data_IF_700711631516
#
_entry.id   IF_700711631516
#
_cell.length_a   1.000
_cell.length_b   1.000
_cell.length_c   1.000
_cell.angle_alpha   90.00
_cell.angle_beta   90.00
_cell.angle_gamma   90.00
#
_symmetry.space_group_name_H-M   'P 1'
#
loop_
_entity.id
_entity.type
_entity.pdbx_description
1 polymer ?
#
# COMPACT_ATOMS: atom_id res chain seq x y z
N UNK A 1 13.55 14.09 0.47
CA UNK A 1 12.35 14.24 1.73
C UNK A 1 11.65 15.53 0.65
N UNK A 2 10.63 15.92 1.41
CA UNK A 2 9.69 16.52 0.67
C UNK A 2 10.09 18.22 0.38
N UNK A 3 10.82 18.46 1.39
CA UNK A 3 11.62 20.00 1.32
C UNK A 3 12.71 19.60 -0.32
N UNK A 4 13.60 18.60 -0.71
CA UNK A 4 13.75 18.69 -2.11
C UNK A 4 12.91 19.05 -2.99
N UNK A 5 11.55 19.01 -3.14
CA UNK A 5 10.81 19.11 -4.09
C UNK A 5 10.10 20.69 -3.35
N UNK A 6 10.72 21.43 -2.75
CA UNK A 6 9.97 22.95 -2.41
C UNK A 6 9.36 23.12 -1.35
N UNK A 7 9.03 21.24 -0.87
CA UNK A 7 8.19 21.60 0.69
C UNK A 7 6.60 21.58 0.64
N UNK A 8 5.71 21.74 1.55
CA UNK A 8 4.47 21.15 1.43
C UNK A 8 3.61 22.49 0.71
N UNK A 9 2.93 22.95 -0.16
CA UNK A 9 2.05 23.80 -0.97
C UNK A 9 0.64 23.51 -1.97
N UNK A 10 0.32 24.26 -2.41
CA UNK A 10 -0.56 24.38 -2.84
C UNK A 10 -0.96 23.51 -4.28
N UNK A 11 0.24 22.80 -4.52
CA UNK A 11 0.44 22.12 -5.33
C UNK A 11 1.20 20.43 -4.97
N UNK A 12 1.58 20.75 -3.93
CA UNK A 12 2.28 19.59 -3.45
C UNK A 12 1.91 19.10 -1.88
N UNK A 13 1.41 17.80 -1.67
CA UNK A 13 0.74 17.21 -0.13
C UNK A 13 1.86 16.02 0.16
N UNK A 14 2.03 16.18 1.36
CA UNK A 14 2.53 14.81 1.89
C UNK A 14 1.59 13.99 2.89
N UNK A 15 1.52 12.93 3.14
CA UNK A 15 0.95 12.01 4.07
C UNK A 15 1.04 10.95 3.94
N UNK A 16 1.85 10.20 5.64
CA UNK A 16 2.84 8.85 5.78
C UNK A 16 1.18 8.10 6.24
N UNK A 17 0.92 6.83 5.26
CA UNK A 17 0.26 5.92 5.67
C UNK A 17 1.37 4.55 5.25
N UNK A 18 0.23 3.44 6.16
CA UNK A 18 0.49 2.11 6.50
C UNK A 18 0.23 1.58 5.24
N UNK A 19 0.39 0.97 3.51
CA UNK A 19 -0.20 0.05 2.95
C UNK A 19 -0.91 -1.06 3.50
N UNK A 20 -0.53 -1.77 4.47
CA UNK A 20 -0.44 -2.73 5.59
C UNK A 20 -1.84 -2.33 6.27
N UNK A 21 -2.17 -1.15 6.46
CA UNK A 21 -3.74 -0.98 7.05
C UNK A 21 -5.04 -0.59 5.76
N UNK A 22 -5.62 -1.63 5.60
CA UNK A 22 -6.77 -1.62 5.23
C UNK A 22 -7.72 -0.08 4.63
N UNK A 23 -7.65 0.31 5.87
CA UNK A 23 -8.27 1.70 5.24
C UNK A 23 -7.79 3.03 5.25
N UNK A 24 -6.15 2.58 4.90
CA UNK A 24 -5.32 3.02 4.35
C UNK A 24 -5.43 4.18 3.32
N UNK A 25 -5.67 3.20 1.86
CA UNK A 25 -6.25 4.14 1.10
C UNK A 25 -7.52 4.66 0.87
N UNK A 26 -8.52 4.51 1.73
CA UNK A 26 -9.23 5.38 1.32
C UNK A 26 -9.37 6.98 2.05
N UNK A 27 -8.30 6.65 3.10
CA UNK A 27 -8.05 8.30 3.93
C UNK A 27 -6.69 8.95 2.89
N UNK A 28 -6.12 7.74 1.88
CA UNK A 28 -4.92 9.22 1.47
C UNK A 28 -6.07 9.63 0.16
N UNK A 29 -6.75 9.01 -0.76
CA UNK A 29 -7.83 9.48 -1.53
C UNK A 29 -8.48 10.65 -0.98
N UNK A 30 -8.89 10.40 0.15
CA UNK A 30 -9.85 11.45 0.65
C UNK A 30 -9.06 12.58 1.19
N UNK A 31 -8.00 12.54 1.68
CA UNK A 31 -6.95 13.93 2.05
C UNK A 31 -6.49 14.38 0.68
N UNK A 32 -6.23 13.56 -0.51
CA UNK A 32 -6.22 14.20 -1.69
C UNK A 32 -7.27 14.83 -2.43
N UNK A 33 -8.37 14.50 -2.10
CA UNK A 33 -9.68 15.03 -2.92
C UNK A 33 -9.85 16.48 -2.38
N UNK A 34 -10.09 15.99 -0.58
CA UNK A 34 -10.13 17.32 0.18
C UNK A 34 -8.99 18.42 -0.22
N UNK A 35 -7.81 18.11 -0.41
CA UNK A 35 -7.38 19.51 -0.74
C UNK A 35 -6.89 19.51 -2.04
N UNK A 36 -6.91 18.69 -3.10
CA UNK A 36 -6.63 19.22 -4.56
C UNK A 36 -7.65 19.06 -5.67
N UNK A 37 -9.28 18.73 -5.01
CA UNK A 37 -9.99 18.29 -6.08
C UNK A 37 -10.43 16.82 -6.49
N UNK A 38 -10.77 16.43 -7.82
CA UNK A 38 -11.40 15.40 -8.04
C UNK A 38 -9.71 14.73 -8.62
N UNK A 39 -9.39 13.47 -8.61
CA UNK A 39 -7.97 12.96 -8.72
C UNK A 39 -8.49 12.51 -10.28
N UNK A 40 -7.53 12.75 -11.21
CA UNK A 40 -7.44 12.14 -12.82
C UNK A 40 -6.23 11.03 -12.81
N UNK A 41 -5.49 10.46 -11.64
CA UNK A 41 -4.47 9.41 -11.75
C UNK A 41 -3.90 8.97 -10.48
N UNK A 42 -3.88 7.88 -10.60
CA UNK A 42 -3.28 7.41 -9.59
C UNK A 42 -1.70 6.34 -9.77
N UNK A 43 -1.41 6.43 -8.99
CA UNK A 43 0.22 5.50 -9.72
C UNK A 43 0.65 4.59 -8.03
N UNK A 44 -0.19 3.35 -8.09
CA UNK A 44 -0.05 2.81 -7.08
C UNK A 44 1.57 1.77 -6.98
N UNK A 45 2.63 3.01 -6.39
CA UNK A 45 3.58 2.35 -6.66
C UNK A 45 4.32 1.46 -5.20
N UNK A 46 3.44 1.44 -3.92
CA UNK A 46 3.98 0.93 -3.10
C UNK A 46 4.49 -0.63 -3.18
N UNK A 47 5.30 -0.75 -2.52
CA UNK A 47 5.56 -2.67 -2.64
C UNK A 47 6.55 -2.77 -1.62
N UNK A 48 7.00 -4.25 -1.13
CA UNK A 48 7.59 -4.67 -0.35
C UNK A 48 8.04 -6.15 -0.99
N UNK A 49 9.34 -6.14 -1.28
CA UNK A 49 9.64 -7.26 -2.26
C UNK A 49 10.33 -8.10 -0.68
N UNK A 50 10.31 -9.21 -1.22
CA UNK A 50 10.64 -10.33 -0.53
C UNK A 50 11.77 -11.54 -1.38
N UNK A 51 12.97 -11.92 -0.66
CA UNK A 51 13.92 -12.97 -1.39
C UNK A 51 13.65 -13.91 -0.43
N UNK A 52 14.48 -14.91 -0.90
CA UNK A 52 13.93 -16.51 -0.80
C UNK A 52 13.83 -17.22 -1.77
N UNK A 53 14.26 -18.61 -1.21
CA UNK A 53 13.75 -19.94 -2.45
C UNK A 53 12.75 -19.99 -1.58
N UNK A 54 11.79 -20.74 -2.67
CA UNK A 54 10.32 -21.64 -2.55
C UNK A 54 10.05 -22.02 -1.12
N UNK A 55 11.07 -23.15 -1.62
CA UNK A 55 10.91 -23.81 -0.12
C UNK A 55 11.06 -23.60 0.95
N UNK A 56 12.00 -22.09 1.26
CA UNK A 56 12.24 -21.78 2.69
C UNK A 56 11.39 -20.60 2.94
N UNK A 57 10.76 -20.04 2.30
CA UNK A 57 9.39 -19.06 2.74
C UNK A 57 8.53 -19.49 3.23
N UNK A 58 8.08 -18.85 4.46
CA UNK A 58 7.10 -19.19 5.34
C UNK A 58 5.95 -18.23 4.88
N UNK A 59 4.75 -19.02 5.15
CA UNK A 59 3.56 -18.20 4.77
C UNK A 59 3.22 -16.74 5.39
N UNK A 60 3.94 -16.81 6.76
CA UNK A 60 4.18 -15.12 7.09
C UNK A 60 4.57 -14.22 6.42
N UNK A 61 5.90 -14.84 6.02
CA UNK A 61 6.13 -13.44 4.98
C UNK A 61 5.64 -13.39 3.75
N UNK A 62 5.25 -14.55 3.65
CA UNK A 62 4.64 -13.95 1.87
C UNK A 62 3.46 -13.11 2.33
N UNK A 63 2.36 -13.08 3.83
CA UNK A 63 1.57 -12.39 3.68
C UNK A 63 1.97 -11.13 4.36
N UNK A 64 3.05 -10.92 5.10
CA UNK A 64 3.92 -9.83 4.90
C UNK A 64 3.98 -8.79 3.79
N UNK A 65 4.19 -9.86 2.91
CA UNK A 65 4.53 -8.82 1.22
C UNK A 65 3.24 -8.55 0.76
N UNK A 66 1.97 -9.71 0.45
CA UNK A 66 0.94 -9.60 0.29
C UNK A 66 0.14 -8.24 0.77
N UNK A 67 0.16 -7.71 1.66
CA UNK A 67 -0.42 -6.48 2.59
C UNK A 67 0.06 -5.49 2.71
N UNK A 68 1.19 -5.19 1.90
CA UNK A 68 1.58 -4.17 1.13
C UNK A 68 1.20 -4.49 0.08
N UNK A 69 1.04 -5.12 -0.93
CA UNK A 69 0.77 -5.06 -2.75
C UNK A 69 -0.99 -5.34 -2.73
N UNK A 70 -1.66 -5.97 -1.49
CA UNK A 70 -2.98 -6.08 -1.78
C UNK A 70 -3.81 -5.83 -0.98
N UNK A 71 -5.42 -5.09 -1.20
CA UNK A 71 -6.27 -4.54 -0.12
C UNK A 71 -6.97 -5.91 0.25
N UNK A 72 -6.91 -7.30 -0.50
CA UNK A 72 -7.80 -8.15 -0.69
C UNK A 72 -6.81 -9.14 0.45
N UNK A 73 -7.66 -9.50 2.27
CA UNK A 73 -7.35 -10.37 2.66
C UNK A 73 -7.25 -11.90 1.61
N UNK A 74 -6.05 -12.54 1.94
CA UNK A 74 -6.07 -13.61 1.78
C UNK A 74 -6.77 -15.40 2.43
N UNK A 75 -7.92 -15.42 1.47
CA UNK A 75 -8.53 -16.66 2.29
C UNK A 75 -7.69 -17.85 2.14
N UNK A 76 -7.33 -18.10 3.10
CA UNK A 76 -7.11 -19.24 3.51
C UNK A 76 -7.30 -20.25 3.31
N UNK A 77 -9.05 -20.51 3.23
CA UNK A 77 -10.03 -21.84 3.22
C UNK A 77 -9.80 -22.75 2.00
N UNK A 78 -9.18 -21.94 1.17
CA UNK A 78 -9.11 -22.37 -0.48
C UNK A 78 -8.29 -23.73 -0.33
N UNK A 79 -7.54 -24.10 0.45
CA UNK A 79 -6.36 -25.14 0.55
C UNK A 79 -6.79 -26.21 1.53
N UNK A 80 -7.98 -26.46 1.23
CA UNK A 80 -8.76 -27.85 1.69
C UNK A 80 -8.27 -29.20 1.10
N UNK A 81 -7.43 -29.76 0.79
CA UNK A 81 -7.24 -30.91 0.65
C UNK A 81 -7.61 -31.66 1.82
N UNK A 82 -8.75 -32.88 1.71
CA UNK A 82 -8.42 -33.95 2.60
C UNK A 82 -7.70 -35.41 2.67
#
# INVERSE_FOLDING_TARGET
MIAALGGKSDRLGHVEVDPADPSAPQRLVDTAVERFGPLDSLVVNHGRSQLGRWAELEADTLDAAWAVHNIVPIDRTVNGRA
#
